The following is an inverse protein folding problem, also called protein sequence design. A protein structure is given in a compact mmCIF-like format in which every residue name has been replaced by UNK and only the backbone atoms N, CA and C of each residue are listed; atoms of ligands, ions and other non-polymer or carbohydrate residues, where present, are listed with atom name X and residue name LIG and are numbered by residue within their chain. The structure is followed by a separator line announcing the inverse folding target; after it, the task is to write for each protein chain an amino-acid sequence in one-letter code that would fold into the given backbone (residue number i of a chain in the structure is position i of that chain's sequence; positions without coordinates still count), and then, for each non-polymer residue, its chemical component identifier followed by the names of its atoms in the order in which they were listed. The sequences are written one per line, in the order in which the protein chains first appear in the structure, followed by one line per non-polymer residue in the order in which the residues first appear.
data_IF_636720593893
#
_entry.id   IF_636720593893
#
_cell.length_a   1.000
_cell.length_b   1.000
_cell.length_c   1.000
_cell.angle_alpha   90.00
_cell.angle_beta   90.00
_cell.angle_gamma   90.00
#
_symmetry.space_group_name_H-M   'P 1'
#
loop_
_entity.id
_entity.type
_entity.pdbx_description
1 polymer ?
#
# COMPACT_ATOMS: atom_id res chain seq x y z
N UNK A 1 -23.89 -10.84 -10.36
CA UNK A 1 -24.22 -9.60 -10.04
C UNK A 1 -23.60 -9.09 -8.43
N UNK A 2 -23.60 -9.88 -7.61
CA UNK A 2 -23.52 -10.38 -6.23
C UNK A 2 -21.72 -9.91 -6.27
N UNK A 3 -20.63 -10.25 -6.98
CA UNK A 3 -19.55 -10.58 -6.43
C UNK A 3 -19.13 -8.81 -6.56
N UNK A 4 -19.29 -7.87 -7.65
CA UNK A 4 -18.88 -6.61 -7.82
C UNK A 4 -18.89 -5.40 -6.63
N UNK A 5 -20.57 -5.51 -5.95
CA UNK A 5 -20.60 -5.11 -5.14
C UNK A 5 -19.64 -5.19 -3.44
N UNK A 6 -19.95 -6.88 -2.98
CA UNK A 6 -18.86 -7.26 -2.36
C UNK A 6 -17.40 -6.50 -2.57
N UNK A 7 -16.89 -6.22 -3.44
CA UNK A 7 -15.53 -6.44 -3.91
C UNK A 7 -15.36 -4.68 -3.51
N UNK A 8 -16.24 -3.64 -4.36
CA UNK A 8 -16.67 -1.97 -4.30
C UNK A 8 -16.25 -1.89 -2.41
N UNK A 9 -17.07 -2.60 -1.82
CA UNK A 9 -16.89 -2.33 -0.40
C UNK A 9 -16.17 -2.71 0.51
N UNK A 10 -14.78 -3.43 -0.66
CA UNK A 10 -13.89 -4.11 0.11
C UNK A 10 -12.43 -2.85 0.15
N UNK A 11 -12.01 -2.61 -1.02
CA UNK A 11 -11.22 -1.19 -1.40
C UNK A 11 -12.23 0.08 -0.57
N UNK A 12 -12.94 0.27 -0.46
CA UNK A 12 -13.65 1.51 0.03
C UNK A 12 -13.73 1.59 1.69
N UNK A 13 -13.55 -0.13 1.83
CA UNK A 13 -13.82 0.16 3.32
C UNK A 13 -12.25 -0.08 4.02
N UNK A 14 -11.53 -0.45 3.65
CA UNK A 14 -10.15 0.04 3.34
C UNK A 14 -9.42 1.18 3.35
N UNK A 15 -9.69 2.18 2.19
CA UNK A 15 -9.13 3.91 2.72
C UNK A 15 -10.52 3.90 3.61
N UNK A 16 -11.59 3.67 4.22
CA UNK A 16 -12.12 4.28 4.92
C UNK A 16 -11.72 3.60 6.57
N UNK A 17 -11.12 2.58 6.52
CA UNK A 17 -10.54 2.10 7.63
C UNK A 17 -9.15 3.19 8.15
N UNK A 18 -8.52 3.02 7.22
CA UNK A 18 -7.12 4.18 7.32
C UNK A 18 -7.74 5.27 7.67
N UNK A 19 -8.76 6.06 6.90
CA UNK A 19 -9.23 7.22 7.40
C UNK A 19 -9.46 7.04 9.10
N UNK A 20 -10.43 6.69 9.27
CA UNK A 20 -10.58 6.89 10.54
C UNK A 20 -9.61 6.34 11.36
N UNK A 21 -8.88 4.93 11.60
CA UNK A 21 -7.86 4.98 12.11
C UNK A 21 -6.23 5.91 12.27
N UNK A 22 -6.36 6.31 11.27
CA UNK A 22 -5.35 7.92 10.93
C UNK A 22 -6.52 9.24 11.28
N UNK A 23 -7.88 9.24 11.77
CA UNK A 23 -8.06 10.55 11.27
C UNK A 23 -7.81 11.46 10.30
N UNK A 24 -7.53 10.28 9.28
CA UNK A 24 -7.26 10.92 7.77
C UNK A 24 -5.83 11.83 7.79
N UNK A 25 -4.74 11.37 8.69
CA UNK A 25 -3.71 11.63 9.00
C UNK A 25 -2.72 10.55 7.72
N UNK A 26 -3.11 9.90 7.79
CA UNK A 26 -2.26 8.52 6.54
C UNK A 26 -2.12 9.64 4.72
N UNK A 27 -2.95 10.32 4.60
CA UNK A 27 -3.09 11.10 3.80
C UNK A 27 -1.88 11.75 3.74
N UNK A 28 -1.80 12.62 4.69
CA UNK A 28 -0.59 13.57 5.17
C UNK A 28 0.73 12.67 5.37
N UNK A 29 0.71 11.67 6.00
CA UNK A 29 2.21 11.09 6.00
C UNK A 29 2.36 10.14 4.68
N UNK A 30 1.35 9.98 3.68
CA UNK A 30 2.03 9.39 2.30
C UNK A 30 2.64 10.58 1.45
N UNK A 31 2.25 11.85 1.77
CA UNK A 31 3.12 12.90 1.50
C UNK A 31 3.89 12.92 2.10
N UNK A 32 4.40 13.43 3.55
CA UNK A 32 5.39 12.82 3.83
C UNK A 32 6.67 11.73 3.56
N UNK A 33 5.91 10.71 2.93
CA UNK A 33 6.32 10.13 2.57
C UNK A 33 7.55 10.35 1.20
N UNK A 34 6.45 10.68 0.39
CA UNK A 34 7.30 11.29 -1.18
C UNK A 34 7.98 12.29 -1.23
N UNK A 35 7.89 13.10 0.18
CA UNK A 35 8.94 14.15 0.40
C UNK A 35 10.21 13.42 0.91
N UNK A 36 10.34 12.68 1.97
CA UNK A 36 11.48 11.69 2.22
C UNK A 36 12.23 10.87 1.17
N UNK A 37 11.24 10.55 0.19
CA UNK A 37 12.07 10.03 -1.09
C UNK A 37 12.65 10.83 -2.06
N UNK A 38 12.07 12.12 -2.24
CA UNK A 38 12.69 13.38 -2.50
C UNK A 38 13.49 12.69 -4.49
N UNK A 39 12.15 12.55 -4.97
CA UNK A 39 12.17 11.79 -6.47
C UNK A 39 12.73 12.92 -7.30
N UNK A 40 13.82 11.98 -8.45
CA UNK A 40 14.41 13.07 -9.35
C UNK A 40 13.28 12.54 -10.35
N UNK A 41 13.65 12.79 -11.68
CA UNK A 41 12.36 12.78 -12.79
C UNK A 41 12.76 11.61 -13.49
N UNK A 42 13.73 11.06 -13.06
CA UNK A 42 13.72 9.78 -13.92
C UNK A 42 13.41 8.62 -13.15
N UNK A 43 12.82 9.13 -11.93
CA UNK A 43 13.11 8.01 -10.84
C UNK A 43 11.69 6.82 -11.44
N UNK A 44 12.40 5.72 -11.19
CA UNK A 44 11.44 4.02 -10.95
C UNK A 44 10.86 3.80 -9.74
N UNK A 45 9.81 3.99 -9.26
CA UNK A 45 9.58 3.22 -8.11
C UNK A 45 8.76 2.08 -8.34
N UNK A 46 8.97 1.37 -7.27
CA UNK A 46 7.81 -0.08 -6.70
C UNK A 46 7.14 0.36 -5.63
N UNK A 47 6.14 0.56 -5.70
CA UNK A 47 4.53 0.74 -4.78
C UNK A 47 4.22 -0.82 -4.17
N UNK A 48 4.99 -1.55 -3.86
CA UNK A 48 4.33 -3.05 -2.52
C UNK A 48 3.48 -3.07 -2.05
N UNK A 49 2.52 -3.98 -2.36
CA UNK A 49 1.22 -4.05 -1.67
C UNK A 49 0.51 -2.73 -1.90
N UNK A 50 0.08 -1.66 -3.10
CA UNK A 50 0.18 -0.51 -3.40
C UNK A 50 -1.09 -0.89 -3.40
N UNK A 51 -2.06 -1.27 -3.60
CA UNK A 51 -3.64 -1.51 -3.73
C UNK A 51 -4.08 -0.88 -5.48
N UNK A 52 -4.55 0.30 -4.91
CA UNK A 52 -5.33 0.85 -5.80
C UNK A 52 -4.19 1.95 -6.46
N UNK A 53 -2.92 2.15 -5.90
CA UNK A 53 -1.53 2.68 -6.18
C UNK A 53 -1.88 4.67 -5.70
N UNK A 54 -2.79 4.52 -4.59
CA UNK A 54 -2.48 6.01 -4.27
C UNK A 54 -1.16 6.51 -4.20
N UNK A 55 0.01 5.65 -3.37
CA UNK A 55 1.10 6.37 -3.56
C UNK A 55 1.48 6.84 -4.71
N UNK A 56 1.64 5.60 -5.96
CA UNK A 56 2.49 5.52 -7.16
C UNK A 56 1.73 6.80 -7.96
N UNK A 57 0.79 7.52 -7.93
CA UNK A 57 -0.12 8.48 -7.88
C UNK A 57 0.45 10.32 -7.61
N UNK A 58 0.94 9.60 -6.14
CA UNK A 58 0.77 10.88 -5.60
C UNK A 58 2.61 11.23 -6.06
N UNK A 59 3.37 10.14 -5.87
CA UNK A 59 4.69 10.32 -6.56
C UNK A 59 4.78 10.84 -7.73
N UNK A 60 4.24 10.08 -8.80
CA UNK A 60 4.24 10.92 -10.32
C UNK A 60 3.49 12.28 -10.32
N UNK A 61 2.45 12.63 -9.31
CA UNK A 61 2.15 14.09 -9.09
C UNK A 61 3.44 14.92 -8.82
N UNK A 62 3.49 14.69 -7.82
CA UNK A 62 4.82 15.46 -7.30
C UNK A 62 6.15 15.51 -8.51
N UNK A 63 6.46 14.58 -9.31
CA UNK A 63 7.42 14.96 -10.36
C UNK A 63 6.67 15.27 -11.98
N UNK A 64 5.79 15.76 -11.22
CA UNK A 64 4.83 16.31 -12.80
C UNK A 64 5.25 14.88 -14.04
N UNK A 65 4.51 13.96 -13.89
CA UNK A 65 4.58 12.66 -14.96
C UNK A 65 6.07 12.34 -15.04
N UNK A 66 7.24 12.64 -15.00
CA UNK A 66 8.30 12.72 -15.83
C UNK A 66 9.13 11.28 -15.70
N UNK A 67 8.40 10.53 -13.73
CA UNK A 67 9.17 9.23 -13.93
C UNK A 67 8.35 8.22 -13.84
N UNK A 68 8.59 6.74 -13.42
CA UNK A 68 7.88 6.01 -13.14
C UNK A 68 7.27 5.13 -12.22
N UNK A 69 6.66 4.34 -12.21
CA UNK A 69 5.61 4.11 -10.99
C UNK A 69 5.25 2.45 -11.29
N UNK A 70 5.72 1.25 -10.60
CA UNK A 70 4.98 0.15 -10.80
C UNK A 70 4.39 -0.07 -9.31
N UNK A 71 3.04 -0.74 -9.65
CA UNK A 71 2.59 -1.15 -8.24
C UNK A 71 2.13 -2.53 -8.32
N UNK A 72 2.87 -3.17 -7.87
CA UNK A 72 2.40 -4.50 -7.24
C UNK A 72 1.34 -4.90 -5.66
N UNK A 73 0.54 -5.75 -6.56
CA UNK A 73 -0.46 -6.51 -5.11
C UNK A 73 -1.15 -7.78 -5.66
N UNK A 74 -1.16 -8.27 -4.73
CA UNK A 74 -1.38 -9.78 -4.65
C UNK A 74 -3.35 -9.71 -4.92
N UNK A 75 -3.53 -8.72 -4.83
CA UNK A 75 -5.40 -8.53 -5.14
C UNK A 75 -5.62 -8.15 -6.20
N UNK A 76 -5.30 -9.32 -7.39
CA UNK A 76 -6.06 -8.77 -8.80
C UNK A 76 -7.21 -7.23 -8.66
N UNK A 77 -8.41 -7.23 -8.08
CA UNK A 77 -9.44 -6.41 -7.68
C UNK A 77 -8.82 -5.28 -7.73
N UNK A 78 -7.88 -4.95 -7.01
CA UNK A 78 -7.62 -3.91 -6.09
C UNK A 78 -6.49 -3.15 -7.47
N UNK A 79 -5.84 -4.03 -8.11
CA UNK A 79 -5.16 -3.47 -9.79
C UNK A 79 -5.91 -3.23 -10.65
N UNK A 80 -7.03 -3.96 -10.28
CA UNK A 80 -7.92 -3.62 -11.75
C UNK A 80 -8.68 -1.88 -11.13
N UNK A 81 -9.24 -2.26 -10.08
CA UNK A 81 -9.52 -0.92 -9.45
C UNK A 81 -9.09 0.38 -9.76
N UNK A 82 -7.09 -0.19 -9.28
CA UNK A 82 -6.32 1.18 -8.99
C UNK A 82 -6.48 1.41 -11.06
N UNK A 83 -6.30 0.57 -12.18
CA UNK A 83 -6.12 0.96 -13.46
C UNK A 83 -7.28 1.71 -13.80
N UNK A 84 -8.59 1.61 -13.41
CA UNK A 84 -9.41 2.60 -13.81
C UNK A 84 -9.06 4.22 -13.47
N UNK A 85 -8.62 4.40 -12.49
CA UNK A 85 -8.25 5.66 -12.79
C UNK A 85 -7.30 6.13 -13.94
N UNK A 86 -7.79 6.99 -15.15
CA UNK A 86 -6.94 7.76 -15.86
C UNK A 86 -5.55 8.30 -15.76
N UNK A 87 -5.24 8.96 -14.76
CA UNK A 87 -4.42 9.52 -14.44
C UNK A 87 -2.66 9.05 -14.82
N UNK A 88 -2.06 9.75 -14.97
CA UNK A 88 -0.57 8.60 -15.44
C UNK A 88 -0.53 7.57 -15.84
N UNK A 89 -2.22 6.86 -16.64
CA UNK A 89 -2.34 5.68 -16.82
C UNK A 89 -0.79 4.91 -17.65
N UNK A 90 -0.30 5.95 -18.38
CA UNK A 90 0.85 5.36 -19.17
C UNK A 90 2.68 5.45 -18.29
N UNK A 91 2.36 6.24 -16.98
CA UNK A 91 3.44 5.74 -16.42
C UNK A 91 3.54 4.93 -15.09
N UNK A 92 2.12 4.34 -15.28
CA UNK A 92 1.87 3.14 -14.17
C UNK A 92 2.20 1.88 -14.70
N UNK A 93 3.16 0.91 -14.14
CA UNK A 93 2.56 -0.51 -14.47
C UNK A 93 2.15 -1.24 -13.39
N UNK A 94 1.08 -1.92 -13.99
CA UNK A 94 0.49 -2.78 -12.68
C UNK A 94 0.05 -4.23 -12.74
N UNK A 95 1.07 -5.17 -11.86
CA UNK A 95 1.36 -6.69 -11.83
C UNK A 95 0.60 -7.04 -10.30
N UNK A 96 -0.18 -7.82 -10.86
CA UNK A 96 -0.75 -8.95 -9.61
C UNK A 96 0.58 -9.69 -8.91
N UNK A 97 1.27 -9.64 -7.93
CA UNK A 97 2.15 -10.46 -7.22
C UNK A 97 2.26 -9.94 -5.71
N UNK A 98 2.44 -10.80 -4.75
CA UNK A 98 3.09 -11.05 -3.73
C UNK A 98 4.22 -10.50 -3.25
N UNK A 99 4.18 -10.10 -1.93
CA UNK A 99 5.64 -9.09 -1.95
C UNK A 99 6.85 -9.89 -1.74
N UNK A 100 6.60 -11.31 -1.36
CA UNK A 100 7.24 -12.62 -1.15
C UNK A 100 7.82 -12.76 -2.21
N UNK A 101 7.37 -12.61 -4.06
CA UNK A 101 7.82 -13.22 -5.44
C UNK A 101 7.46 -12.17 -6.24
N UNK A 102 8.65 -11.56 -6.65
CA UNK A 102 8.21 -10.62 -7.69
C UNK A 102 8.55 -11.20 -8.50
N UNK A 103 8.20 -10.58 -9.43
CA UNK A 103 8.27 -11.01 -11.03
C UNK A 103 9.09 -10.02 -11.87
N UNK A 104 9.70 -9.57 -11.13
CA UNK A 104 11.05 -8.01 -12.16
C UNK A 104 12.52 -8.96 -11.68
N UNK A 105 13.25 -8.20 -12.43
CA UNK A 105 14.68 -8.81 -12.44
C UNK A 105 15.82 -7.99 -11.17
N UNK A 106 16.42 -8.24 -11.01
CA UNK A 106 17.43 -7.64 -9.92
C UNK A 106 18.19 -6.22 -10.66
N UNK A 107 18.07 -5.31 -9.46
CA UNK A 107 18.68 -4.04 -9.64
C UNK A 107 17.37 -3.11 -10.55
N UNK A 108 16.54 -3.42 -10.56
CA UNK A 108 15.55 -2.54 -11.43
C UNK A 108 14.97 -1.58 -10.59
N UNK A 109 14.72 -0.75 -9.72
CA UNK A 109 14.45 0.01 -9.28
C UNK A 109 14.86 0.95 -7.97
N UNK A 110 14.70 2.23 -8.14
CA UNK A 110 15.35 2.86 -7.41
C UNK A 110 14.88 3.41 -6.09
N UNK A 111 13.75 2.77 -6.02
CA UNK A 111 13.09 3.07 -4.49
C UNK A 111 11.60 2.06 -4.51
N UNK A 112 11.75 1.35 -3.36
CA UNK A 112 10.80 -0.08 -3.04
C UNK A 112 9.97 1.00 -1.96
N UNK A 113 8.92 0.98 -1.70
CA UNK A 113 7.68 1.68 -1.00
C UNK A 113 6.91 0.55 -0.71
N UNK A 114 6.80 0.46 0.43
CA UNK A 114 5.00 0.03 1.14
C UNK A 114 4.49 1.16 2.28
N UNK A 115 3.05 1.06 2.07
CA UNK A 115 2.47 1.50 2.72
C UNK A 115 1.23 1.43 3.75
N UNK A 116 1.17 1.05 4.57
CA UNK A 116 0.40 0.22 5.41
C UNK A 116 0.03 -1.37 5.13
N UNK A 117 0.84 -2.40 4.35
CA UNK A 117 0.99 -3.42 3.78
C UNK A 117 1.74 -4.00 4.27
N UNK A 118 2.68 -3.82 5.16
CA UNK A 118 3.41 -5.04 5.66
C UNK A 118 2.71 -5.67 6.76
N UNK A 119 1.77 -5.81 7.26
CA UNK A 119 1.23 -6.49 8.26
C UNK A 119 0.68 -7.43 7.64
N UNK A 120 0.14 -7.42 5.92
CA UNK A 120 -0.10 -8.51 4.89
C UNK A 120 0.70 -9.43 4.56
N UNK A 121 1.62 -9.23 4.78
CA UNK A 121 2.97 -10.40 4.21
C UNK A 121 2.95 -11.84 5.09
N UNK A 122 2.85 -12.34 3.97
CA UNK A 122 3.20 -14.23 5.15
C UNK A 122 3.87 -14.45 5.59
N UNK A 123 5.45 -14.15 4.98
CA UNK A 123 7.14 -14.00 5.22
C UNK A 123 7.06 -12.95 4.69
N UNK A 124 7.33 -12.08 6.13
CA UNK A 124 8.12 -10.36 6.13
C UNK A 124 9.77 -10.75 5.41
N UNK A 125 10.25 -12.06 5.69
CA UNK A 125 12.20 -11.88 5.70
C UNK A 125 12.02 -12.32 3.97
N UNK A 126 11.08 -13.01 3.60
CA UNK A 126 11.19 -13.54 2.15
C UNK A 126 11.16 -11.88 1.32
N UNK A 127 9.56 -10.85 1.75
CA UNK A 127 9.52 -10.03 1.10
C UNK A 127 10.70 -8.82 1.24
N UNK A 128 11.48 -8.95 2.27
CA UNK A 128 12.39 -8.18 2.55
C UNK A 128 14.11 -8.52 1.80
N UNK A 129 14.30 -9.99 1.65
CA UNK A 129 14.54 -10.18 0.72
C UNK A 129 14.64 -9.91 -0.74
N UNK A 130 13.65 -10.08 -1.48
CA UNK A 130 12.62 -9.76 -2.37
C UNK A 130 12.93 -7.76 -2.66
N UNK A 131 12.31 -7.18 -1.72
CA UNK A 131 12.94 -5.85 -1.84
C UNK A 131 13.87 -5.53 -1.95
N UNK A 132 15.15 -6.20 -1.51
CA UNK A 132 16.25 -5.58 -1.29
C UNK A 132 17.14 -6.13 -2.95
N UNK A 133 16.59 -7.46 -3.41
CA UNK A 133 16.93 -8.08 -5.26
C UNK A 133 16.37 -7.02 -6.03
N UNK A 134 15.25 -6.43 -5.57
CA UNK A 134 14.93 -5.70 -6.84
C UNK A 134 15.43 -3.96 -7.05
N UNK A 135 15.91 -3.49 -5.57
CA UNK A 135 16.22 -2.21 -5.66
C UNK A 135 17.90 -2.49 -6.06
N UNK A 136 17.67 -1.69 -7.01
CA UNK A 136 19.24 -1.01 -7.89
C UNK A 136 20.08 -0.54 -6.82
N UNK A 137 21.58 -0.80 -6.71
CA UNK A 137 22.88 -0.67 -5.61
C UNK A 137 22.60 1.16 -5.07
N UNK A 138 22.14 1.16 -4.07
CA UNK A 138 22.28 2.78 -3.72
C UNK A 138 20.30 3.26 -3.60
N UNK A 139 19.87 2.20 -3.79
CA UNK A 139 18.55 2.07 -3.64
C UNK A 139 17.51 2.29 -2.72
N UNK A 140 16.48 2.95 -2.45
CA UNK A 140 15.85 3.47 -0.69
C UNK A 140 14.78 2.70 -0.49
N UNK A 141 14.86 2.29 0.37
CA UNK A 141 13.60 1.46 1.10
C UNK A 141 12.62 2.04 1.76
N UNK A 142 11.70 2.24 1.62
CA UNK A 142 10.75 3.15 2.65
C UNK A 142 9.46 2.24 2.90
N UNK A 143 8.83 2.15 4.34
CA UNK A 143 8.08 1.45 5.11
C UNK A 143 7.49 2.35 5.96
N UNK A 144 6.54 3.05 5.47
CA UNK A 144 5.25 3.35 6.03
C UNK A 144 4.33 2.92 7.03
N UNK A 145 4.10 2.58 8.23
CA UNK A 145 3.59 1.75 9.23
C UNK A 145 2.72 2.38 10.62
N UNK A 146 2.30 1.42 10.70
CA UNK A 146 1.38 2.24 12.32
C UNK A 146 1.89 1.76 13.30
N UNK A 147 2.88 2.62 14.47
CA UNK A 147 3.44 1.75 15.33
C UNK A 147 2.47 2.07 16.61
N UNK A 148 3.16 1.14 17.33
CA UNK A 148 2.42 1.20 19.24
C UNK A 148 2.72 2.65 19.53
N UNK A 149 2.18 3.24 20.11
CA UNK A 149 1.85 4.54 20.46
C UNK A 149 2.15 4.99 21.79
N UNK A 150 3.65 5.21 22.01
CA UNK A 150 4.08 5.30 23.45
C UNK A 150 3.42 6.16 24.56
N UNK A 151 2.61 7.07 23.90
CA UNK A 151 1.83 8.16 24.62
C UNK A 151 0.53 7.27 25.67
N UNK A 152 0.34 7.20 26.86
CA UNK A 152 -0.37 6.27 26.98
C UNK A 152 -1.99 7.76 26.86
N UNK A 153 -1.64 8.84 26.97
CA UNK A 153 -3.72 9.14 26.51
C UNK A 153 -3.37 9.24 25.36
N UNK A 154 -2.65 9.19 24.46
CA UNK A 154 -3.25 9.19 23.25
C UNK A 154 -3.24 7.48 22.90
N UNK A 155 -2.66 6.77 23.62
CA UNK A 155 -2.80 5.33 23.29
C UNK A 155 -4.27 4.72 23.87
N UNK A 156 -4.95 5.60 24.96
CA UNK A 156 -6.09 5.08 25.37
C UNK A 156 -6.83 5.85 23.99
N UNK A 157 -6.81 6.93 23.66
CA UNK A 157 -7.63 7.19 22.81
C UNK A 157 -8.04 6.77 21.54
N UNK A 158 -6.46 5.88 21.36
CA UNK A 158 -6.21 5.12 20.33
C UNK A 158 -7.14 3.53 20.26
N UNK A 159 -6.82 3.51 21.30
CA UNK A 159 -7.49 1.88 21.66
C UNK A 159 -8.97 1.83 21.84
N UNK A 160 -9.62 2.59 22.35
CA UNK A 160 -11.10 3.26 22.04
C UNK A 160 -11.60 2.90 20.98
N UNK A 161 -11.10 4.25 19.90
CA UNK A 161 -11.29 4.48 18.44
C UNK A 161 -11.01 2.65 17.73
N UNK A 162 -10.27 2.01 17.80
CA UNK A 162 -10.02 0.84 17.37
C UNK A 162 -11.18 -0.57 17.93
N UNK A 163 -11.54 -0.25 19.17
CA UNK A 163 -12.39 -1.09 20.19
C UNK A 163 -13.91 -0.44 19.15
N UNK A 164 -14.60 0.57 18.88
CA UNK A 164 -16.02 0.79 17.66
C UNK A 164 -15.45 0.80 16.51
N UNK A 165 -13.76 0.73 15.86
CA UNK A 165 -14.40 0.29 14.53
C UNK A 165 -13.75 -1.35 13.96
N UNK A 166 -12.76 -1.83 15.01
CA UNK A 166 -12.60 -2.93 14.71
C UNK A 166 -13.78 -3.85 14.32
N UNK A 167 -14.11 -4.69 13.15
CA UNK A 167 -15.09 -5.83 13.39
C UNK A 167 -15.28 -6.81 14.42
N UNK A 168 -16.39 -7.02 14.92
CA UNK A 168 -16.15 -7.87 15.99
C UNK A 168 -16.20 -9.27 15.56
N UNK A 169 -15.70 -10.12 16.39
CA UNK A 169 -14.99 -11.51 16.48
C UNK A 169 -16.24 -12.39 16.05
N UNK A 170 -17.65 -11.78 16.13
CA UNK A 170 -18.29 -12.54 15.07
C UNK A 170 -18.24 -12.49 13.63
N UNK A 171 -17.88 -11.17 13.61
CA UNK A 171 -17.93 -10.59 11.64
C UNK A 171 -17.11 -11.76 10.92
N UNK A 172 -15.13 -12.13 11.71
CA UNK A 172 -14.58 -12.90 11.40
C UNK A 172 -15.02 -14.66 10.83
N UNK A 173 -15.95 -15.05 11.33
CA UNK A 173 -16.41 -16.00 11.93
C UNK A 173 -17.79 -16.70 10.54
N UNK A 174 -18.21 -15.31 9.94
CA UNK A 174 -18.71 -15.80 8.53
C UNK A 174 -18.23 -15.92 7.51
N UNK A 175 -16.97 -15.38 7.67
CA UNK A 175 -15.64 -15.54 6.65
C UNK A 175 -15.45 -17.33 6.34
N UNK A 176 -15.41 -18.01 6.93
CA UNK A 176 -14.95 -19.48 7.40
C UNK A 176 -16.02 -20.60 7.06
N UNK A 177 -17.24 -20.11 6.55
CA UNK A 177 -17.82 -21.10 5.84
C UNK A 177 -17.08 -21.91 5.06
N UNK A 178 -17.01 -23.22 4.61
CA UNK A 178 -16.17 -23.50 3.86
C UNK A 178 -17.35 -24.24 2.25
N UNK A 179 -17.15 -23.67 1.35
CA UNK A 179 -18.60 -24.31 0.48
C UNK A 179 -18.71 -25.59 0.12
#
# INVERSE_FOLDING_TARGET
METKEVFDTVAYRYDFMNDIMSLGAHRYWKEVLIDFLSPREDTHILDAAGGTGDVARRFLKRIKGKGFATVSDPNEYMIEEGKKNHKFKSKIEWVVAPAEDLPFADNTFDAYLVSFGVWNFSDIKRSLSEAYRVLKPGGKFFCLEFSKVENKTVSSIYNICLLYTSPSPRDATLSRMPS
#
